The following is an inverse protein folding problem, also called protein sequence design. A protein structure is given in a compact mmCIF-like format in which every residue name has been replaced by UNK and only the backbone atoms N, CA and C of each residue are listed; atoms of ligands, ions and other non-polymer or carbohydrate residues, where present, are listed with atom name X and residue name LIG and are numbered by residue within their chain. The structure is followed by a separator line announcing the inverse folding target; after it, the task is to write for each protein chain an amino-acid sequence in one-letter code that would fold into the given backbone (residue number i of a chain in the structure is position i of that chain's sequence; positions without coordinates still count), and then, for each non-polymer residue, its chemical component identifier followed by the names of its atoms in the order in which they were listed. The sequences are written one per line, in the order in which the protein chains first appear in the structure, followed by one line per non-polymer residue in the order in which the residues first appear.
data_IF_543634916691
#
_entry.id   IF_543634916691
#
_cell.length_a   1.000
_cell.length_b   1.000
_cell.length_c   1.000
_cell.angle_alpha   90.00
_cell.angle_beta   90.00
_cell.angle_gamma   90.00
#
_symmetry.space_group_name_H-M   'P 1'
#
loop_
_entity.id
_entity.type
_entity.pdbx_description
1 polymer ?
#
# COMPACT_ATOMS: atom_id res chain seq x y z
N UNK A 1 -9.28 20.64 41.37
CA UNK A 1 -9.54 20.10 39.75
C UNK A 1 -8.85 20.30 38.47
N UNK A 2 -8.41 19.93 37.86
CA UNK A 2 -8.32 18.68 37.41
C UNK A 2 -9.64 18.23 37.22
N UNK A 3 -10.23 17.55 36.42
CA UNK A 3 -9.41 16.97 34.68
C UNK A 3 -9.70 17.80 33.74
N UNK A 4 -9.59 17.46 32.31
CA UNK A 4 -8.31 16.84 31.68
C UNK A 4 -7.76 17.39 30.33
N UNK A 5 -7.11 17.30 29.65
CA UNK A 5 -6.81 15.86 29.13
C UNK A 5 -6.81 15.56 27.84
N UNK A 6 -5.77 15.88 26.94
CA UNK A 6 -5.76 14.80 26.12
C UNK A 6 -6.53 14.82 24.34
N UNK A 7 -5.60 15.59 23.42
CA UNK A 7 -5.49 16.01 22.42
C UNK A 7 -4.12 16.20 21.48
N UNK A 8 -2.98 16.09 21.89
CA UNK A 8 -1.61 16.27 21.37
C UNK A 8 -1.51 14.35 20.36
N UNK A 9 -2.56 14.30 19.66
CA UNK A 9 -1.86 12.68 19.42
C UNK A 9 -1.52 12.78 17.98
N UNK A 10 -2.09 14.05 17.32
CA UNK A 10 -2.86 13.66 15.35
C UNK A 10 -2.03 14.39 15.03
N UNK A 11 -0.69 15.16 15.23
CA UNK A 11 0.49 15.96 14.56
C UNK A 11 1.56 15.22 14.25
N UNK A 12 1.84 13.98 14.45
CA UNK A 12 3.23 13.83 14.96
C UNK A 12 3.53 12.12 14.01
N UNK A 13 2.19 11.85 13.19
CA UNK A 13 2.75 10.63 12.03
C UNK A 13 3.10 10.79 11.12
N UNK A 14 2.83 12.34 10.35
CA UNK A 14 3.21 12.55 9.03
C UNK A 14 5.24 13.11 8.95
N UNK A 15 5.78 13.34 10.21
CA UNK A 15 6.61 13.51 10.46
C UNK A 15 7.88 12.06 10.54
N UNK A 16 7.51 10.96 10.55
CA UNK A 16 8.39 9.54 10.54
C UNK A 16 8.20 9.36 9.02
N UNK A 17 6.74 9.27 7.89
CA UNK A 17 6.70 9.40 6.28
C UNK A 17 7.85 9.80 5.63
N UNK A 18 7.80 10.81 5.70
CA UNK A 18 8.72 12.34 4.97
C UNK A 18 10.35 11.39 5.08
N UNK A 19 10.68 11.21 5.98
CA UNK A 19 12.10 10.38 6.19
C UNK A 19 12.14 9.19 5.17
N UNK A 20 11.25 8.48 5.56
CA UNK A 20 11.28 6.94 4.96
C UNK A 20 10.88 6.80 3.47
N UNK A 21 10.40 8.07 3.35
CA UNK A 21 9.63 8.01 1.91
C UNK A 21 11.20 8.63 0.95
N UNK A 22 11.81 9.79 1.64
CA UNK A 22 12.92 10.06 1.25
C UNK A 22 13.90 9.10 0.83
N UNK A 23 14.35 8.11 1.96
CA UNK A 23 15.38 7.25 1.98
C UNK A 23 14.91 5.89 0.34
N UNK A 24 13.41 5.38 0.61
CA UNK A 24 13.31 4.91 -0.40
C UNK A 24 13.46 5.57 -1.92
N UNK A 25 13.65 7.17 -2.12
CA UNK A 25 13.35 7.76 -3.32
C UNK A 25 15.34 7.06 -3.55
N UNK A 26 16.08 7.60 -2.45
CA UNK A 26 17.67 7.30 -2.74
C UNK A 26 17.90 5.64 -3.02
N UNK A 27 17.07 5.17 -2.73
CA UNK A 27 17.48 3.60 -2.70
C UNK A 27 17.23 3.25 -4.40
N UNK A 28 16.24 4.10 -4.94
CA UNK A 28 15.71 3.62 -5.91
C UNK A 28 17.06 4.20 -7.42
N UNK A 29 16.92 5.66 -6.68
CA UNK A 29 17.56 6.45 -7.50
C UNK A 29 19.03 5.64 -7.74
N UNK A 30 19.98 4.70 -6.84
CA UNK A 30 20.61 4.50 -6.37
C UNK A 30 21.10 3.25 -7.15
N UNK A 31 19.99 2.78 -7.32
CA UNK A 31 19.73 1.66 -8.43
C UNK A 31 19.77 1.74 -9.89
N UNK A 32 18.73 3.38 -10.05
CA UNK A 32 19.08 3.11 -11.56
C UNK A 32 20.51 3.86 -12.27
N UNK A 33 21.35 4.35 -10.79
CA UNK A 33 22.33 4.86 -11.29
C UNK A 33 23.29 3.62 -11.63
N UNK A 34 22.89 2.16 -10.89
CA UNK A 34 24.33 1.45 -10.97
C UNK A 34 23.36 0.50 -11.82
N UNK A 35 22.37 0.81 -12.48
CA UNK A 35 21.88 0.12 -14.12
C UNK A 35 22.23 0.41 -15.21
N UNK A 36 22.17 2.32 -14.72
CA UNK A 36 23.05 2.78 -16.16
C UNK A 36 24.14 3.10 -16.05
N UNK A 37 25.33 2.55 -15.45
CA UNK A 37 26.94 2.39 -15.23
C UNK A 37 26.88 0.60 -15.74
N UNK A 38 26.05 -0.23 -15.33
CA UNK A 38 26.11 -1.90 -16.06
C UNK A 38 25.84 -1.85 -17.12
N UNK A 39 24.74 -1.40 -17.55
CA UNK A 39 24.11 -1.87 -18.56
C UNK A 39 24.25 -1.03 -19.99
N UNK A 40 24.01 0.09 -19.71
CA UNK A 40 24.71 1.19 -21.37
C UNK A 40 24.15 2.85 -20.31
N UNK A 41 25.18 3.16 -20.44
CA UNK A 41 25.69 4.95 -20.03
C UNK A 41 25.21 5.66 -21.69
N UNK A 42 24.94 5.44 -22.63
CA UNK A 42 24.50 5.98 -23.93
C UNK A 42 23.44 6.04 -23.86
N UNK A 43 22.45 5.14 -22.54
CA UNK A 43 20.85 6.22 -22.83
C UNK A 43 21.10 7.37 -21.67
N UNK A 44 22.18 8.06 -21.39
CA UNK A 44 22.10 9.16 -20.75
C UNK A 44 21.89 10.22 -21.92
N UNK A 45 22.30 9.96 -23.24
CA UNK A 45 22.33 10.93 -24.68
C UNK A 45 20.87 10.98 -24.87
N UNK A 46 19.78 9.98 -24.60
CA UNK A 46 18.29 10.05 -24.36
C UNK A 46 17.90 11.54 -24.11
N UNK A 47 18.78 12.18 -23.02
CA UNK A 47 18.44 13.62 -22.73
C UNK A 47 18.95 14.55 -23.72
N UNK A 48 19.34 14.50 -24.62
CA UNK A 48 19.94 15.43 -25.73
C UNK A 48 18.29 15.62 -26.19
N UNK A 49 17.85 16.93 -26.50
CA UNK A 49 16.86 16.89 -27.39
C UNK A 49 16.66 16.63 -28.96
N UNK A 50 17.78 16.81 -29.53
CA UNK A 50 18.64 16.06 -30.92
C UNK A 50 17.84 14.75 -31.05
N UNK A 51 17.89 13.63 -29.77
CA UNK A 51 16.97 12.57 -30.08
C UNK A 51 15.59 12.30 -29.90
N UNK A 52 15.06 13.13 -29.26
CA UNK A 52 13.40 13.30 -28.83
C UNK A 52 13.21 14.06 -30.51
N UNK A 53 13.79 15.08 -30.51
CA UNK A 53 12.74 15.33 -32.43
C UNK A 53 12.96 14.67 -33.26
N UNK A 54 14.27 13.47 -33.40
CA UNK A 54 14.24 12.69 -34.20
C UNK A 54 13.36 11.50 -34.24
N UNK A 55 13.14 11.16 -32.93
CA UNK A 55 11.74 10.30 -32.44
C UNK A 55 10.70 10.70 -33.20
N UNK A 56 10.17 12.09 -33.08
CA UNK A 56 9.22 12.54 -33.14
C UNK A 56 9.08 12.51 -35.00
N UNK A 57 10.24 12.92 -35.37
CA UNK A 57 9.95 13.15 -36.75
C UNK A 57 10.09 11.62 -37.53
N UNK A 58 10.68 10.99 -37.16
CA UNK A 58 10.81 9.21 -37.59
C UNK A 58 9.41 8.40 -37.32
N UNK A 59 8.60 8.71 -36.08
CA UNK A 59 8.22 7.78 -35.71
C UNK A 59 6.45 8.11 -35.99
N UNK A 60 6.30 9.12 -36.43
CA UNK A 60 5.04 9.62 -37.00
C UNK A 60 3.87 9.42 -36.55
N UNK A 61 3.01 8.07 -36.71
CA UNK A 61 1.84 7.41 -35.51
C UNK A 61 2.32 7.25 -34.13
N UNK A 62 3.08 6.72 -33.78
CA UNK A 62 3.70 6.18 -32.91
C UNK A 62 4.21 7.19 -31.78
N UNK A 63 4.66 8.31 -32.32
CA UNK A 63 5.21 9.76 -31.80
C UNK A 63 4.46 10.66 -31.60
N UNK A 64 3.13 10.54 -32.09
CA UNK A 64 2.02 11.01 -31.74
C UNK A 64 1.37 10.23 -30.61
N UNK A 65 0.97 9.04 -30.50
CA UNK A 65 0.44 8.51 -29.69
C UNK A 65 1.04 8.42 -28.04
N UNK A 66 2.79 8.69 -28.45
CA UNK A 66 3.70 8.77 -27.04
C UNK A 66 3.31 10.12 -26.41
N UNK A 67 2.96 11.30 -27.76
CA UNK A 67 2.97 12.45 -26.83
C UNK A 67 1.87 12.95 -26.41
N UNK A 68 0.61 12.41 -26.70
CA UNK A 68 -0.44 12.43 -26.12
C UNK A 68 -0.57 11.66 -24.76
N UNK A 69 0.26 10.49 -24.84
CA UNK A 69 0.06 10.12 -23.11
C UNK A 69 0.99 11.08 -22.49
N UNK A 70 2.23 11.67 -22.80
CA UNK A 70 2.77 12.96 -22.11
C UNK A 70 2.05 13.87 -21.67
N UNK A 71 1.10 14.70 -22.54
CA UNK A 71 0.26 15.86 -22.66
C UNK A 71 -0.71 15.24 -21.66
N UNK A 72 -1.62 14.19 -21.41
CA UNK A 72 -2.41 13.51 -20.61
C UNK A 72 -1.67 13.44 -18.86
N UNK A 73 -0.43 12.81 -19.04
CA UNK A 73 0.80 12.74 -17.67
C UNK A 73 0.79 14.41 -16.90
N UNK A 74 0.42 14.89 -18.03
CA UNK A 74 0.86 16.61 -17.48
C UNK A 74 -0.22 16.81 -16.69
N UNK A 75 -1.41 16.77 -17.56
CA UNK A 75 -2.28 17.05 -16.99
C UNK A 75 -3.44 16.36 -16.22
N UNK A 76 -2.88 15.25 -15.90
CA UNK A 76 -3.10 14.38 -14.45
C UNK A 76 -2.27 15.25 -12.91
N UNK A 77 -0.82 15.05 -13.52
CA UNK A 77 -0.32 15.81 -13.00
C UNK A 77 -0.96 17.25 -12.05
N UNK A 78 -0.75 18.41 -12.76
CA UNK A 78 -1.96 19.37 -12.42
C UNK A 78 -3.11 19.95 -11.89
N UNK A 79 -3.76 18.59 -11.85
CA UNK A 79 -5.09 17.61 -10.63
C UNK A 79 -4.62 17.51 -9.78
N UNK A 80 -3.69 16.83 -9.56
CA UNK A 80 -2.92 16.19 -8.30
C UNK A 80 -2.44 17.13 -7.71
N UNK A 81 -2.20 18.03 -8.11
CA UNK A 81 -1.15 19.51 -7.52
C UNK A 81 -2.23 20.51 -6.65
N UNK A 82 -3.15 20.61 -7.84
CA UNK A 82 -4.39 21.32 -7.06
C UNK A 82 -5.14 20.96 -6.21
N UNK A 83 -5.44 19.54 -5.54
CA UNK A 83 -6.12 19.21 -4.68
C UNK A 83 -5.01 18.97 -3.51
N UNK A 84 -3.66 19.09 -3.60
CA UNK A 84 -2.42 19.15 -2.66
C UNK A 84 -2.22 20.96 -2.37
N UNK A 85 -2.90 21.72 -2.67
CA UNK A 85 -2.63 23.21 -2.55
C UNK A 85 -3.13 23.53 -0.98
N UNK A 86 -3.71 23.26 -0.54
CA UNK A 86 -4.08 23.32 1.08
C UNK A 86 -2.52 23.63 1.69
N UNK A 87 -1.81 23.20 0.86
CA UNK A 87 -0.02 23.18 2.05
C UNK A 87 0.76 23.83 1.48
N UNK A 88 1.68 24.80 2.11
CA UNK A 88 2.74 25.70 1.46
C UNK A 88 3.71 24.63 0.06
N UNK A 89 3.35 25.05 -1.26
CA UNK A 89 3.78 24.69 -2.17
C UNK A 89 4.61 24.83 -2.07
N UNK A 90 5.88 25.70 -2.26
CA UNK A 90 7.17 26.00 -2.19
C UNK A 90 8.08 24.94 -1.69
N UNK A 91 7.62 24.29 -0.69
CA UNK A 91 8.24 23.20 -0.10
C UNK A 91 8.35 22.25 -0.43
N UNK A 92 6.89 21.50 -1.05
CA UNK A 92 6.43 21.00 -2.07
C UNK A 92 7.14 20.31 -2.99
N UNK A 93 7.06 21.77 -4.00
CA UNK A 93 7.89 21.77 -5.38
C UNK A 93 9.45 21.89 -5.03
N UNK A 94 10.37 22.22 -3.96
CA UNK A 94 11.58 21.70 -3.71
C UNK A 94 11.91 20.54 -3.43
N UNK A 95 11.65 19.42 -2.57
CA UNK A 95 11.57 18.43 -2.16
C UNK A 95 11.16 17.15 -3.52
N UNK A 96 10.15 17.71 -4.52
CA UNK A 96 10.01 17.30 -5.71
C UNK A 96 11.07 17.18 -6.61
N UNK A 97 11.49 18.93 -6.79
CA UNK A 97 12.74 18.95 -7.81
C UNK A 97 13.87 18.41 -7.94
N UNK A 98 14.44 18.53 -6.13
CA UNK A 98 15.70 18.34 -5.49
C UNK A 98 15.61 17.08 -5.41
N UNK A 99 14.76 16.08 -5.48
CA UNK A 99 15.07 14.58 -5.11
C UNK A 99 14.29 13.40 -5.49
N UNK A 100 12.27 13.50 -5.95
CA UNK A 100 11.98 13.04 -6.50
C UNK A 100 12.17 12.88 -7.94
N UNK A 101 11.87 13.48 -8.57
CA UNK A 101 12.59 13.94 -9.94
C UNK A 101 14.21 13.43 -10.23
N UNK A 102 15.17 13.54 -9.75
CA UNK A 102 16.25 12.92 -10.26
C UNK A 102 15.91 11.22 -10.02
N UNK A 103 15.57 10.99 -8.71
CA UNK A 103 15.90 9.87 -8.38
C UNK A 103 14.67 9.05 -9.17
N UNK A 104 13.53 9.35 -9.64
CA UNK A 104 12.79 9.01 -10.75
C UNK A 104 13.43 8.67 -12.18
N UNK A 105 14.08 10.26 -12.59
CA UNK A 105 14.69 10.52 -13.71
C UNK A 105 15.75 9.29 -13.98
N UNK A 106 16.38 9.25 -12.77
CA UNK A 106 17.53 7.91 -12.83
C UNK A 106 16.60 6.52 -13.14
N UNK A 107 15.96 6.36 -11.76
CA UNK A 107 15.71 4.82 -11.95
C UNK A 107 14.50 4.38 -12.91
N UNK A 108 14.03 5.69 -14.05
CA UNK A 108 13.29 4.93 -15.33
C UNK A 108 14.43 5.35 -16.71
N UNK A 109 15.78 5.59 -16.46
CA UNK A 109 16.65 5.54 -17.13
C UNK A 109 17.54 3.97 -17.24
N UNK A 110 17.65 3.96 -15.84
CA UNK A 110 17.76 2.33 -15.59
C UNK A 110 17.47 1.42 -15.99
N UNK A 111 16.37 1.60 -15.89
CA UNK A 111 14.86 0.21 -16.64
C UNK A 111 14.92 0.16 -18.02
N UNK A 112 15.19 1.77 -18.76
CA UNK A 112 15.45 1.63 -20.49
C UNK A 112 16.92 0.91 -20.66
N UNK A 113 17.88 1.27 -20.12
CA UNK A 113 19.25 0.68 -20.16
C UNK A 113 19.29 -0.58 -20.13
N UNK A 114 18.42 -1.22 -18.68
CA UNK A 114 18.04 -2.97 -18.94
C UNK A 114 17.41 -3.29 -20.12
N UNK A 115 16.22 -2.69 -20.31
CA UNK A 115 15.66 -2.95 -21.42
C UNK A 115 16.16 -3.22 -23.01
N UNK A 116 17.38 -2.04 -23.17
CA UNK A 116 17.97 -2.12 -24.45
C UNK A 116 19.03 -3.50 -24.76
N UNK A 117 19.32 -4.40 -23.73
CA UNK A 117 19.59 -5.58 -24.04
C UNK A 117 18.57 -6.47 -23.35
N UNK A 118 17.38 -6.38 -22.66
CA UNK A 118 16.77 -7.38 -22.32
C UNK A 118 14.87 -7.27 -22.42
N UNK A 119 14.89 -7.00 -24.34
CA UNK A 119 13.60 -6.76 -24.80
C UNK A 119 12.29 -7.04 -24.60
N UNK A 120 12.51 -8.94 -24.16
CA UNK A 120 11.64 -9.39 -23.36
C UNK A 120 10.85 -9.04 -22.28
N UNK A 121 11.40 -8.22 -21.59
CA UNK A 121 10.97 -7.88 -20.08
C UNK A 121 10.21 -6.94 -19.78
N UNK A 122 9.92 -6.52 -20.64
CA UNK A 122 8.99 -4.91 -20.31
C UNK A 122 8.22 -4.77 -18.81
N UNK A 123 7.40 -5.84 -18.81
CA UNK A 123 6.09 -5.69 -17.73
C UNK A 123 6.86 -6.18 -16.48
N UNK A 124 8.17 -6.48 -16.25
CA UNK A 124 8.97 -6.92 -14.58
C UNK A 124 10.01 -5.85 -15.06
N UNK A 125 10.38 -5.10 -15.56
CA UNK A 125 11.39 -4.32 -15.84
C UNK A 125 12.28 -3.48 -14.52
N UNK A 126 10.92 -3.00 -14.04
CA UNK A 126 12.20 -2.58 -12.23
C UNK A 126 12.49 -4.16 -11.48
N UNK A 127 11.67 -4.89 -11.03
CA UNK A 127 12.35 -5.92 -10.18
C UNK A 127 13.43 -6.58 -10.60
N UNK A 128 13.20 -6.82 -12.54
CA UNK A 128 14.12 -7.92 -13.02
C UNK A 128 16.12 -6.95 -13.00
N UNK A 129 15.98 -5.82 -13.10
CA UNK A 129 17.10 -4.66 -13.06
C UNK A 129 18.08 -4.91 -11.47
N UNK A 130 17.02 -5.19 -10.68
CA UNK A 130 17.55 -5.12 -9.19
C UNK A 130 18.49 -6.43 -8.69
N UNK A 131 19.73 -5.93 -8.53
CA UNK A 131 20.44 -7.44 -8.21
C UNK A 131 20.37 -8.17 -7.17
N UNK A 132 19.93 -7.04 -6.11
CA UNK A 132 19.46 -8.36 -4.52
C UNK A 132 18.32 -8.62 -4.77
N UNK A 133 17.19 -8.11 -5.53
CA UNK A 133 15.62 -8.66 -5.34
C UNK A 133 15.92 -10.13 -5.80
N UNK A 134 16.60 -10.98 -6.68
CA UNK A 134 16.55 -12.22 -6.78
C UNK A 134 17.35 -13.14 -5.75
N UNK A 135 17.57 -12.58 -5.13
CA UNK A 135 18.60 -13.20 -3.65
C UNK A 135 17.20 -13.11 -2.54
N UNK A 136 16.34 -11.94 -2.44
CA UNK A 136 15.06 -11.74 -0.88
C UNK A 136 14.14 -12.33 -1.54
N UNK A 137 14.21 -12.66 -2.86
CA UNK A 137 12.76 -13.58 -4.00
C UNK A 137 13.32 -15.03 -3.62
N UNK A 138 15.09 -15.56 -3.85
CA UNK A 138 14.90 -16.85 -3.30
C UNK A 138 15.33 -17.12 -2.05
N UNK A 139 15.72 -16.10 -0.69
CA UNK A 139 15.32 -16.36 0.28
C UNK A 139 13.97 -16.54 1.15
N UNK A 140 12.90 -15.70 0.25
CA UNK A 140 11.54 -15.72 0.78
C UNK A 140 11.78 -17.20 0.34
N UNK A 141 10.57 -18.29 1.62
CA UNK A 141 10.35 -19.30 1.25
C UNK A 141 9.48 -19.56 0.10
N UNK A 142 9.90 -20.11 -1.20
CA UNK A 142 8.90 -20.63 -2.08
C UNK A 142 7.70 -21.63 -1.86
N UNK A 143 6.47 -21.00 -1.84
CA UNK A 143 5.58 -21.66 -1.40
C UNK A 143 5.45 -22.61 -2.42
N UNK A 144 5.77 -24.13 -2.37
CA UNK A 144 5.67 -24.69 -3.09
C UNK A 144 4.14 -25.72 -3.03
N UNK A 145 3.74 -25.21 -1.95
CA UNK A 145 2.38 -25.15 -1.78
C UNK A 145 1.68 -23.79 -2.49
N UNK A 146 1.01 -24.39 -4.10
CA UNK A 146 0.81 -23.44 -5.13
C UNK A 146 -0.56 -22.62 -4.24
N UNK A 147 -1.22 -21.78 -5.30
CA UNK A 147 -2.69 -21.30 -4.78
C UNK A 147 -3.98 -21.95 -3.94
N UNK A 148 -3.88 -23.01 -5.01
CA UNK A 148 -4.98 -24.07 -4.22
C UNK A 148 -4.73 -24.66 -2.75
N UNK A 149 -3.64 -24.91 -2.60
CA UNK A 149 -3.08 -25.62 -1.00
C UNK A 149 -3.76 -24.32 -0.54
N UNK A 150 -3.28 -22.86 -0.21
CA UNK A 150 -3.73 -22.04 0.41
C UNK A 150 -4.84 -21.90 0.43
N UNK A 151 -5.37 -21.43 -0.40
CA UNK A 151 -7.21 -21.19 -0.85
C UNK A 151 -7.78 -22.68 -0.11
N UNK A 152 -7.48 -24.14 0.15
CA UNK A 152 -7.61 -25.13 0.55
C UNK A 152 -7.66 -24.86 2.30
N UNK A 153 -6.55 -24.59 2.50
CA UNK A 153 -6.14 -24.18 4.20
C UNK A 153 -7.15 -22.94 4.80
N UNK A 154 -7.46 -22.27 3.82
CA UNK A 154 -8.01 -20.94 4.24
C UNK A 154 -9.72 -21.20 4.20
N UNK A 155 -10.00 -22.29 3.40
CA UNK A 155 -11.20 -22.78 3.79
C UNK A 155 -11.81 -23.73 4.65
N UNK A 156 -10.67 -24.50 5.13
CA UNK A 156 -10.83 -24.98 5.78
C UNK A 156 -10.85 -24.51 7.44
N UNK A 157 -9.80 -23.61 7.38
CA UNK A 157 -9.44 -22.64 8.63
C UNK A 157 -11.08 -21.61 8.64
N UNK A 158 -12.14 -21.20 7.54
CA UNK A 158 -12.92 -20.40 7.68
C UNK A 158 -14.23 -21.61 7.99
N UNK A 159 -14.29 -22.71 7.84
CA UNK A 159 -15.31 -23.81 8.38
C UNK A 159 -15.05 -24.24 9.72
N UNK A 160 -13.73 -24.43 10.14
CA UNK A 160 -13.87 -24.12 11.79
C UNK A 160 -14.11 -22.94 12.63
N UNK A 161 -13.49 -21.89 12.01
CA UNK A 161 -14.05 -20.64 12.46
C UNK A 161 -15.70 -20.58 12.60
N UNK A 162 -16.54 -20.70 11.40
CA UNK A 162 -17.73 -20.66 11.87
C UNK A 162 -18.79 -21.95 12.76
N UNK A 163 -17.83 -23.27 12.44
CA UNK A 163 -17.89 -24.15 13.63
C UNK A 163 -18.15 -23.55 15.37
N UNK A 164 -16.96 -22.52 15.36
CA UNK A 164 -16.52 -22.07 16.64
C UNK A 164 -17.57 -21.10 16.98
N UNK A 165 -17.79 -20.52 16.30
CA UNK A 165 -18.62 -19.52 16.30
C UNK A 165 -20.26 -20.05 16.51
N UNK A 166 -20.57 -21.15 15.85
CA UNK A 166 -21.92 -21.54 15.74
C UNK A 166 -21.70 -22.39 17.93
N UNK A 167 -20.76 -22.76 18.09
CA UNK A 167 -21.07 -23.74 19.55
C UNK A 167 -20.51 -22.49 20.76
N UNK A 168 -19.62 -21.45 20.33
CA UNK A 168 -19.84 -20.21 21.35
C UNK A 168 -21.53 -19.62 21.50
N UNK A 169 -22.19 -19.61 20.57
CA UNK A 169 -23.59 -19.00 20.34
C UNK A 169 -24.50 -19.57 21.13
N UNK A 170 -24.50 -21.46 21.32
CA UNK A 170 -25.23 -22.03 21.59
C UNK A 170 -24.80 -22.20 23.06
N UNK A 171 -23.61 -21.63 23.95
CA UNK A 171 -22.83 -21.84 25.04
C UNK A 171 -24.11 -20.67 25.37
N UNK A 172 -23.74 -18.93 24.90
CA UNK A 172 -24.31 -18.00 24.96
C UNK A 172 -26.02 -18.05 25.37
N UNK A 173 -26.60 -18.42 24.54
CA UNK A 173 -28.22 -19.27 24.45
C UNK A 173 -28.53 -19.76 26.00
N UNK A 174 -27.50 -20.88 26.45
CA UNK A 174 -27.40 -21.42 27.35
C UNK A 174 -27.77 -20.73 28.70
N UNK A 175 -26.77 -20.10 28.48
CA UNK A 175 -26.49 -19.30 29.48
C UNK A 175 -27.48 -17.82 30.19
N UNK A 176 -27.91 -17.76 28.83
CA UNK A 176 -29.15 -16.38 29.15
C UNK A 176 -30.47 -17.25 29.30
N UNK A 177 -30.58 -18.11 29.18
CA UNK A 177 -31.62 -19.25 29.64
C UNK A 177 -31.72 -19.59 30.97
N UNK A 178 -30.17 -20.04 31.64
CA UNK A 178 -30.28 -19.91 33.00
C UNK A 178 -30.42 -18.33 33.52
N UNK A 179 -30.00 -17.43 33.45
CA UNK A 179 -29.84 -16.33 33.70
C UNK A 179 -31.39 -16.16 33.91
N UNK A 180 -32.28 -16.11 32.66
CA UNK A 180 -33.58 -16.02 32.91
C UNK A 180 -34.20 -16.77 34.21
N UNK A 181 -34.55 -18.00 33.95
CA UNK A 181 -34.66 -18.63 34.86
C UNK A 181 -34.53 -18.17 36.55
N UNK A 182 -33.29 -18.10 37.06
CA UNK A 182 -32.87 -17.04 38.07
C UNK A 182 -33.63 -16.05 38.31
N UNK A 183 -34.01 -15.41 37.13
CA UNK A 183 -34.64 -14.34 37.22
C UNK A 183 -36.29 -14.13 37.95
N UNK A 184 -36.84 -15.23 36.82
CA UNK A 184 -38.04 -15.46 37.37
C UNK A 184 -38.17 -16.11 39.30
N UNK A 185 -37.39 -16.71 39.34
CA UNK A 185 -37.48 -17.26 40.15
C UNK A 185 -37.20 -16.26 41.60
N UNK A 186 -36.56 -15.24 41.60
CA UNK A 186 -36.24 -14.08 42.23
C UNK A 186 -37.42 -13.31 42.25
N UNK A 187 -37.83 -13.08 41.06
CA UNK A 187 -39.47 -12.86 40.75
C UNK A 187 -40.97 -13.22 41.55
N UNK A 188 -40.84 -14.59 41.55
CA UNK A 188 -41.87 -15.31 42.36
C UNK A 188 -41.42 -15.36 43.32
N UNK A 189 -40.10 -15.26 44.16
CA UNK A 189 -39.87 -14.77 45.79
C UNK A 189 -40.18 -13.96 46.35
N UNK A 190 -39.90 -12.58 45.60
CA UNK A 190 -40.58 -11.37 45.79
C UNK A 190 -42.25 -10.90 45.81
N UNK A 191 -42.78 -11.58 44.79
CA UNK A 191 -44.28 -11.77 44.99
C UNK A 191 -44.51 -12.29 46.11
N UNK A 192 -44.25 -13.28 46.22
CA UNK A 192 -44.51 -14.22 47.40
C UNK A 192 -44.59 -13.25 48.97
N UNK A 193 -42.96 -12.91 48.92
CA UNK A 193 -43.07 -12.19 50.14
C UNK A 193 -44.07 -10.72 50.03
N UNK A 194 -44.07 -10.22 49.20
CA UNK A 194 -44.89 -9.17 49.37
C UNK A 194 -46.65 -9.74 49.67
N UNK A 195 -46.78 -10.68 49.11
CA UNK A 195 -48.19 -11.29 49.37
C UNK A 195 -48.61 -11.57 51.37
N UNK A 196 -47.14 -12.13 51.88
CA UNK A 196 -47.18 -12.42 53.24
C UNK A 196 -47.55 -11.11 53.71
N UNK A 197 -46.92 -10.22 53.62
CA UNK A 197 -46.83 -8.82 54.09
C UNK A 197 -48.49 -8.02 53.98
N UNK A 198 -49.23 -8.69 53.00
CA UNK A 198 -50.50 -7.74 52.95
C UNK A 198 -51.68 -8.82 53.49
N UNK A 199 -50.98 -9.90 54.36
CA UNK A 199 -52.46 -10.82 55.38
C UNK A 199 -52.63 -10.67 56.63
N UNK A 200 -51.54 -9.77 56.97
CA UNK A 200 -51.41 -8.72 59.15
C UNK A 200 -52.19 -7.34 58.64
#
# INVERSE_FOLDING_TARGET
MSVGGGSMGLRSSGWLFAPIVLIWFIMIGGIGIFNIFKYDSSILRAFSPVYVYRYLKTGKKKGFTSLGGIMLSITGTEALFADLAHFPVSAIQLAFTAVVFPCLLLAYSGQAAYLMQNSEHVQDAFYRSIPEFDALVAALPLSEGGEEAQLKRIAELQAENDAIGHELQQQLEAAEKELRQVQDLFSQAADNCLNLKKAD
#
